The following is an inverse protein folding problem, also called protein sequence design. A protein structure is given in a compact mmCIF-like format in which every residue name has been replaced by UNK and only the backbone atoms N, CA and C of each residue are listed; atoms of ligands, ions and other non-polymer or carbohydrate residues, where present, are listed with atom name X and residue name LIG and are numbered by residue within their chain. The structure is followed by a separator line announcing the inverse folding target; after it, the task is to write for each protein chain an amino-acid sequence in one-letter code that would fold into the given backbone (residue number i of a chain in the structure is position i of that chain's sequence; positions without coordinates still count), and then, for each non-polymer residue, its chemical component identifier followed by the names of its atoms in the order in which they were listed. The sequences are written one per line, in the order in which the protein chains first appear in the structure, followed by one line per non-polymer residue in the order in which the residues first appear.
data_IF_344383576068
#
_entry.id   IF_344383576068
#
_cell.length_a   1.000
_cell.length_b   1.000
_cell.length_c   1.000
_cell.angle_alpha   90.00
_cell.angle_beta   90.00
_cell.angle_gamma   90.00
#
_symmetry.space_group_name_H-M   'P 1'
#
loop_
_entity.id
_entity.type
_entity.pdbx_description
1 polymer ?
#
# COMPACT_ATOMS: atom_id res chain seq x y z
N UNK A 1 -23.64 -5.96 9.24
CA UNK A 1 -22.33 -5.92 9.50
C UNK A 1 -21.11 -4.77 8.67
N UNK A 2 -20.69 -3.93 10.25
CA UNK A 2 -20.24 -3.07 10.33
C UNK A 2 -18.23 -2.99 10.44
N UNK A 3 -18.03 -4.36 10.00
CA UNK A 3 -16.52 -4.48 9.97
C UNK A 3 -15.82 -4.27 8.83
N UNK A 4 -16.24 -4.63 7.62
CA UNK A 4 -15.57 -3.76 6.79
C UNK A 4 -15.51 -2.62 6.47
N UNK A 5 -16.34 -2.17 6.63
CA UNK A 5 -15.84 -0.16 6.64
C UNK A 5 -15.32 0.54 6.64
N UNK A 6 -14.09 0.03 7.60
CA UNK A 6 -12.69 0.73 7.40
C UNK A 6 -11.62 -0.08 7.56
N UNK A 7 -10.90 -0.46 6.56
CA UNK A 7 -9.36 -1.35 6.38
C UNK A 7 -9.09 -0.23 5.76
N UNK A 8 -8.72 0.67 6.27
CA UNK A 8 -7.59 2.00 5.92
C UNK A 8 -6.49 1.21 5.06
N UNK A 9 -6.62 1.39 3.71
CA UNK A 9 -5.54 0.70 2.84
C UNK A 9 -4.07 1.39 3.21
N UNK A 10 -3.18 0.53 3.81
CA UNK A 10 -1.62 0.63 4.13
C UNK A 10 -0.84 2.41 3.94
N UNK A 11 -1.25 2.76 5.04
CA UNK A 11 -0.83 4.02 5.49
C UNK A 11 1.07 3.59 6.22
N UNK A 12 1.54 2.49 5.26
CA UNK A 12 2.56 2.30 5.74
C UNK A 12 3.54 3.70 5.11
N UNK A 13 4.36 3.68 5.90
CA UNK A 13 5.64 4.95 5.80
C UNK A 13 6.54 4.09 4.88
N UNK A 14 6.90 4.55 3.82
CA UNK A 14 7.82 4.57 2.99
C UNK A 14 9.07 4.87 3.53
N UNK A 15 10.06 4.19 3.40
CA UNK A 15 11.26 4.85 3.59
C UNK A 15 11.77 5.12 2.19
N UNK A 16 11.59 6.65 2.47
CA UNK A 16 11.81 7.23 1.07
C UNK A 16 13.38 7.12 1.31
N UNK A 17 14.38 6.37 0.11
CA UNK A 17 15.41 6.26 0.43
C UNK A 17 16.31 8.11 0.12
N UNK A 18 17.23 8.44 1.15
CA UNK A 18 17.95 9.65 1.16
C UNK A 18 18.91 9.60 -0.45
N UNK A 19 18.33 10.61 -1.51
CA UNK A 19 19.24 11.57 -2.22
C UNK A 19 20.60 11.88 -1.06
N UNK A 20 21.62 11.26 -1.04
CA UNK A 20 22.81 12.32 -0.48
C UNK A 20 23.28 12.85 -1.45
N UNK A 21 22.93 14.15 -2.17
CA UNK A 21 23.87 14.83 -2.81
C UNK A 21 24.94 15.24 -2.52
N UNK A 22 26.16 14.29 -2.95
CA UNK A 22 27.48 15.02 -2.51
C UNK A 22 27.86 16.41 -2.60
N UNK A 23 28.16 17.28 -1.71
CA UNK A 23 28.51 18.37 -1.83
C UNK A 23 30.02 18.51 -2.25
N UNK A 24 30.31 18.69 -3.84
CA UNK A 24 31.72 19.50 -4.31
C UNK A 24 31.41 20.66 -3.85
N UNK A 25 32.32 21.34 -3.09
CA UNK A 25 32.24 22.91 -3.05
C UNK A 25 33.49 24.02 -4.15
N UNK A 26 32.95 24.70 -5.03
CA UNK A 26 33.29 25.00 -6.19
C UNK A 26 32.30 25.06 -7.51
N UNK A 27 31.01 24.47 -7.52
CA UNK A 27 29.95 24.42 -8.23
C UNK A 27 29.12 26.09 -8.55
N UNK A 28 29.14 26.39 -9.92
CA UNK A 28 28.03 27.55 -10.41
C UNK A 28 26.86 27.35 -9.41
N UNK A 29 26.00 27.64 -9.04
CA UNK A 29 24.44 27.85 -8.83
C UNK A 29 23.64 26.57 -9.58
N UNK A 30 23.35 25.78 -9.05
CA UNK A 30 22.64 24.87 -10.11
C UNK A 30 21.18 25.23 -10.64
N UNK A 31 21.05 25.18 -11.88
CA UNK A 31 19.36 25.65 -12.44
C UNK A 31 18.38 24.83 -12.02
N UNK A 32 17.10 25.62 -11.97
CA UNK A 32 16.31 24.19 -11.52
C UNK A 32 15.81 22.85 -12.25
N UNK A 33 16.21 23.19 -13.57
CA UNK A 33 16.43 22.03 -14.72
C UNK A 33 17.49 20.91 -14.13
N UNK A 34 18.54 21.36 -13.68
CA UNK A 34 19.76 20.63 -12.93
C UNK A 34 19.10 20.10 -11.91
N UNK A 35 18.69 20.48 -10.94
CA UNK A 35 18.07 20.13 -9.61
C UNK A 35 17.03 19.26 -10.14
N UNK A 36 15.78 19.64 -10.91
CA UNK A 36 15.18 18.35 -11.31
C UNK A 36 15.19 17.19 -11.57
N UNK A 37 16.40 16.87 -12.85
CA UNK A 37 16.98 16.17 -13.61
C UNK A 37 18.06 15.45 -11.83
N UNK A 38 18.57 15.60 -11.71
CA UNK A 38 19.24 15.24 -10.11
C UNK A 38 18.23 14.71 -8.99
N UNK A 39 17.06 15.37 -9.07
CA UNK A 39 15.90 14.60 -8.20
C UNK A 39 15.61 13.59 -8.75
N UNK A 40 15.15 13.55 -9.70
CA UNK A 40 14.06 12.66 -10.66
C UNK A 40 14.94 11.04 -10.47
N UNK A 41 16.42 11.33 -11.24
CA UNK A 41 17.29 10.80 -11.59
C UNK A 41 17.68 9.84 -9.78
N UNK A 42 17.56 10.61 -8.81
CA UNK A 42 17.82 9.90 -7.10
C UNK A 42 16.60 9.31 -6.70
N UNK A 43 15.31 9.33 -7.27
CA UNK A 43 14.15 8.70 -6.96
C UNK A 43 14.07 7.51 -7.85
N UNK A 44 14.48 7.49 -8.76
CA UNK A 44 14.79 6.15 -10.11
C UNK A 44 16.32 5.45 -9.76
N UNK A 45 17.17 6.04 -8.99
CA UNK A 45 17.95 5.60 -8.50
C UNK A 45 18.59 5.08 -7.27
N UNK A 46 17.26 5.19 -6.45
CA UNK A 46 17.21 4.51 -5.20
C UNK A 46 16.77 2.84 -5.38
N UNK A 47 17.55 1.78 -4.92
CA UNK A 47 16.98 0.57 -5.30
C UNK A 47 15.65 -0.01 -4.44
N UNK A 48 15.71 0.49 -3.35
CA UNK A 48 14.51 0.17 -2.26
C UNK A 48 13.49 0.71 -2.85
N UNK A 49 13.51 1.65 -3.23
CA UNK A 49 12.08 2.41 -4.05
C UNK A 49 12.33 2.62 -5.66
N UNK A 50 12.71 2.29 -6.17
CA UNK A 50 13.21 2.50 -7.84
C UNK A 50 11.67 1.84 -8.21
N UNK A 51 11.23 0.19 -7.93
CA UNK A 51 10.22 -0.11 -8.96
C UNK A 51 8.86 0.28 -8.62
N UNK A 52 8.70 0.95 -7.02
CA UNK A 52 7.71 1.93 -7.07
C UNK A 52 7.29 3.05 -7.84
N UNK A 53 8.66 4.18 -7.85
CA UNK A 53 8.98 5.13 -8.50
C UNK A 53 8.14 5.28 -9.89
N UNK A 54 9.13 3.99 -10.70
CA UNK A 54 8.82 3.85 -11.80
C UNK A 54 7.30 3.10 -12.29
N UNK A 55 6.58 2.52 -11.60
CA UNK A 55 5.12 2.30 -11.18
C UNK A 55 4.51 3.73 -11.32
N UNK A 56 5.13 4.70 -10.61
CA UNK A 56 4.43 6.23 -10.85
C UNK A 56 4.52 6.85 -11.63
N UNK A 57 6.15 6.96 -11.75
CA UNK A 57 5.74 7.93 -13.63
C UNK A 57 5.06 7.08 -14.75
N UNK A 58 4.91 5.93 -14.42
CA UNK A 58 4.59 5.08 -15.43
C UNK A 58 2.67 5.50 -15.77
N UNK A 59 2.27 4.86 -14.17
CA UNK A 59 1.05 5.27 -14.42
C UNK A 59 0.07 6.44 -13.88
N UNK A 60 1.10 7.22 -13.72
CA UNK A 60 0.89 8.50 -12.79
C UNK A 60 2.03 9.86 -12.88
N UNK A 61 1.80 10.32 -14.45
CA UNK A 61 3.34 10.45 -14.79
C UNK A 61 3.02 12.13 -14.50
N UNK A 62 1.67 12.69 -14.67
CA UNK A 62 1.91 14.50 -14.09
C UNK A 62 1.83 14.34 -12.98
N UNK A 63 1.23 13.22 -11.85
CA UNK A 63 1.77 14.12 -10.18
C UNK A 63 2.70 12.84 -10.00
N UNK A 64 3.74 12.69 -10.47
CA UNK A 64 5.03 12.16 -10.94
C UNK A 64 5.83 13.67 -10.98
N UNK A 65 5.30 13.58 -11.77
CA UNK A 65 5.95 15.79 -12.24
C UNK A 65 6.11 16.60 -11.35
N UNK A 66 4.78 16.47 -10.59
CA UNK A 66 4.40 16.98 -9.63
C UNK A 66 4.87 17.30 -8.23
N UNK A 67 5.45 15.64 -7.90
CA UNK A 67 6.53 15.15 -6.46
C UNK A 67 7.63 15.45 -7.19
N UNK A 68 8.35 15.56 -8.42
CA UNK A 68 9.59 16.12 -8.90
C UNK A 68 9.35 17.98 -8.86
N UNK A 69 8.88 18.53 -8.92
CA UNK A 69 8.33 20.12 -9.02
C UNK A 69 8.80 20.39 -7.41
N UNK A 70 7.64 19.34 -6.15
CA UNK A 70 7.92 19.91 -4.65
C UNK A 70 8.83 19.63 -4.22
N UNK A 71 10.07 18.64 -4.74
CA UNK A 71 11.54 18.35 -3.95
C UNK A 71 12.36 19.57 -4.62
N UNK A 72 12.54 19.72 -5.87
CA UNK A 72 12.81 21.31 -6.71
C UNK A 72 12.57 22.09 -5.77
N UNK A 73 11.18 22.55 -5.48
CA UNK A 73 10.98 23.87 -4.90
C UNK A 73 11.63 24.04 -3.17
N UNK A 74 11.96 23.04 -2.56
CA UNK A 74 12.43 22.49 -1.35
C UNK A 74 13.77 22.58 -1.51
N UNK A 75 14.45 21.89 -2.19
CA UNK A 75 16.04 22.12 -2.55
C UNK A 75 16.69 23.56 -2.46
N UNK A 76 15.70 24.29 -3.53
CA UNK A 76 16.11 25.71 -4.11
C UNK A 76 15.48 26.78 -2.81
N UNK A 77 15.12 26.53 -2.01
CA UNK A 77 14.26 27.67 -1.19
C UNK A 77 15.51 27.32 0.39
N UNK A 78 15.52 25.96 0.71
CA UNK A 78 16.98 25.74 1.63
C UNK A 78 17.20 23.55 1.19
N UNK A 79 18.69 23.77 1.85
CA UNK A 79 19.23 22.56 0.59
C UNK A 79 18.19 21.29 1.41
N UNK A 80 17.67 20.72 0.47
CA UNK A 80 16.58 19.30 1.04
C UNK A 80 17.04 18.46 2.05
N UNK A 81 17.00 18.51 3.28
CA UNK A 81 17.38 17.29 4.14
C UNK A 81 16.43 15.98 3.90
N UNK A 82 17.13 15.01 4.71
CA UNK A 82 16.23 13.73 4.20
C UNK A 82 14.90 13.31 4.75
N UNK A 83 14.68 14.22 6.24
CA UNK A 83 13.70 14.29 6.29
C UNK A 83 12.51 15.03 6.26
N UNK A 84 13.15 16.44 5.14
CA UNK A 84 11.97 16.86 4.32
C UNK A 84 11.46 16.28 3.33
N UNK A 85 12.60 15.08 2.63
CA UNK A 85 12.38 14.57 1.12
C UNK A 85 11.10 13.44 1.60
N UNK A 86 11.46 12.76 3.02
CA UNK A 86 10.55 11.50 3.31
C UNK A 86 9.03 12.58 3.75
N UNK A 87 9.20 13.74 4.38
CA UNK A 87 7.50 14.46 4.56
C UNK A 87 7.09 14.54 3.56
N UNK A 88 7.56 15.08 1.93
CA UNK A 88 7.38 15.83 0.95
C UNK A 88 6.31 13.94 0.12
N UNK A 89 7.57 13.12 0.29
CA UNK A 89 7.05 11.90 0.02
C UNK A 89 5.90 11.35 0.15
N UNK A 90 5.75 10.99 2.25
CA UNK A 90 4.63 10.74 2.59
C UNK A 90 3.22 11.67 2.49
N UNK A 91 3.84 13.05 2.04
CA UNK A 91 2.67 14.31 1.96
C UNK A 91 2.14 13.56 0.66
N UNK A 92 2.51 13.40 -0.25
CA UNK A 92 2.38 13.26 -1.81
C UNK A 92 1.60 12.05 -1.81
N UNK A 93 2.20 11.04 -1.39
CA UNK A 93 1.45 9.25 -1.22
C UNK A 93 0.14 9.72 -0.79
N UNK A 94 -0.38 10.72 0.62
CA UNK A 94 -1.20 10.55 0.67
C UNK A 94 -2.45 11.41 -0.16
N UNK A 95 -2.00 12.74 -0.88
CA UNK A 95 -2.62 13.13 -1.49
C UNK A 95 -3.52 12.29 -3.03
N UNK A 96 -2.25 11.41 -3.37
CA UNK A 96 -2.18 10.12 -4.66
C UNK A 96 -3.54 9.40 -3.98
N UNK A 97 -3.09 8.75 -3.12
CA UNK A 97 -4.35 7.88 -2.37
C UNK A 97 -5.58 8.72 -2.49
N UNK A 98 -5.58 10.18 -1.59
CA UNK A 98 -6.87 10.54 -1.82
C UNK A 98 -7.89 11.03 -3.02
N UNK A 99 -6.38 11.14 -4.12
CA UNK A 99 -7.38 11.34 -5.22
C UNK A 99 -8.33 10.17 -5.97
N UNK A 100 -7.14 9.32 -6.10
CA UNK A 100 -6.73 8.10 -6.68
C UNK A 100 -7.50 6.49 -6.57
N UNK A 101 -7.21 6.61 -4.86
CA UNK A 101 -7.62 5.52 -4.12
C UNK A 101 -9.03 4.93 -4.52
N UNK A 102 -10.06 5.55 -4.72
CA UNK A 102 -11.08 5.13 -4.64
C UNK A 102 -11.43 4.26 -6.29
N UNK A 103 -10.67 4.54 -7.30
CA UNK A 103 -10.77 4.29 -8.46
C UNK A 103 -10.06 2.72 -8.00
N UNK A 104 -9.74 2.07 -7.38
CA UNK A 104 -9.13 0.54 -7.08
C UNK A 104 -10.37 -0.22 -6.88
N UNK A 105 -11.70 -0.22 -6.75
CA UNK A 105 -12.84 -0.20 -7.04
C UNK A 105 -13.29 -0.95 -7.73
N UNK A 106 -13.14 -0.07 -9.21
CA UNK A 106 -12.76 0.09 -10.47
C UNK A 106 -12.07 -1.14 -11.50
N UNK A 107 -10.74 -0.89 -10.91
CA UNK A 107 -9.62 -1.88 -11.03
C UNK A 107 -10.45 -3.34 -12.01
N UNK A 108 -9.46 -3.71 -13.17
CA UNK A 108 -9.99 -5.07 -13.69
C UNK A 108 -9.54 -6.24 -12.83
N UNK A 109 -10.16 -7.58 -13.10
CA UNK A 109 -9.72 -8.59 -11.75
C UNK A 109 -8.30 -9.22 -11.75
N UNK A 110 -7.66 -8.95 -12.73
CA UNK A 110 -6.34 -9.25 -12.75
C UNK A 110 -5.46 -8.49 -12.15
N UNK A 111 -5.83 -6.77 -11.81
CA UNK A 111 -5.23 -5.84 -11.04
C UNK A 111 -5.56 -6.10 -9.49
N UNK A 112 -6.75 -6.47 -9.30
CA UNK A 112 -6.83 -6.88 -7.96
C UNK A 112 -6.37 -8.13 -7.30
N UNK A 113 -6.75 -9.04 -8.16
CA UNK A 113 -5.71 -10.14 -8.02
C UNK A 113 -3.78 -10.13 -7.84
N UNK A 114 -3.25 -9.11 -7.86
CA UNK A 114 -2.18 -9.09 -8.05
C UNK A 114 -2.00 -8.32 -6.77
N UNK A 115 -3.14 -7.42 -6.46
CA UNK A 115 -3.05 -6.51 -5.43
C UNK A 115 -3.72 -7.00 -3.93
N UNK A 116 -4.45 -8.26 -4.42
CA UNK A 116 -4.47 -9.73 -3.13
C UNK A 116 -3.59 -10.38 -2.61
N UNK A 117 -3.13 -10.93 -3.82
CA UNK A 117 -1.50 -11.35 -3.58
C UNK A 117 -0.14 -10.72 -3.14
N UNK A 118 -0.38 -9.95 -3.64
CA UNK A 118 0.70 -8.77 -2.71
C UNK A 118 0.46 -8.58 -1.48
N UNK A 119 -0.75 -8.40 -0.99
CA UNK A 119 -1.39 -8.16 0.35
C UNK A 119 -1.20 -9.14 1.18
N UNK A 120 -1.72 -10.56 0.35
CA UNK A 120 -1.63 -11.83 1.31
C UNK A 120 0.49 -12.11 1.71
N UNK A 121 1.15 -12.07 0.79
CA UNK A 121 2.60 -12.18 0.90
C UNK A 121 3.30 -10.97 1.92
N UNK A 122 2.81 -9.78 1.87
CA UNK A 122 2.93 -9.19 2.68
C UNK A 122 2.73 -9.31 4.21
N UNK A 123 1.39 -9.65 4.43
CA UNK A 123 0.87 -9.97 5.77
C UNK A 123 1.57 -11.71 6.25
N UNK A 124 1.99 -12.64 5.27
CA UNK A 124 2.77 -13.73 5.78
C UNK A 124 4.07 -13.42 5.54
N UNK A 125 4.50 -12.61 5.03
CA UNK A 125 6.07 -11.76 5.70
C UNK A 125 6.33 -11.04 7.40
N UNK A 126 5.13 -10.82 7.78
CA UNK A 126 5.25 -10.19 8.85
C UNK A 126 4.90 -10.93 10.01
N UNK A 127 3.83 -11.81 9.65
CA UNK A 127 3.78 -13.22 10.25
C UNK A 127 4.82 -13.31 11.02
N UNK A 128 5.94 -13.79 10.45
CA UNK A 128 6.69 -14.47 10.53
C UNK A 128 8.08 -13.59 11.27
N UNK A 129 7.87 -12.26 10.64
CA UNK A 129 9.02 -11.27 10.88
C UNK A 129 8.73 -10.20 11.98
N UNK A 130 7.54 -9.60 12.19
CA UNK A 130 6.95 -8.14 13.16
C UNK A 130 5.56 -9.03 12.90
N UNK A 131 4.76 -9.68 13.99
CA UNK A 131 3.65 -9.73 14.32
C UNK A 131 2.83 -8.49 14.77
N UNK A 132 3.61 -7.89 15.27
CA UNK A 132 2.59 -6.63 15.83
C UNK A 132 2.34 -5.55 14.55
N UNK A 133 3.23 -5.22 13.51
CA UNK A 133 3.11 -5.27 12.05
C UNK A 133 2.18 -5.81 11.55
N UNK A 134 1.88 -7.18 11.33
CA UNK A 134 1.23 -7.84 11.01
C UNK A 134 -0.15 -7.68 11.41
N UNK A 135 -0.32 -7.89 12.86
CA UNK A 135 -1.75 -7.14 13.25
C UNK A 135 -2.12 -5.52 12.86
N UNK A 136 -0.96 -4.55 12.72
CA UNK A 136 -1.43 -3.28 12.59
C UNK A 136 -2.25 -3.46 11.30
N UNK A 137 -1.61 -4.31 10.18
CA UNK A 137 -1.94 -3.88 8.81
C UNK A 137 -3.19 -4.66 8.78
N UNK A 138 -3.20 -6.02 9.46
CA UNK A 138 -4.97 -5.98 9.66
C UNK A 138 -5.99 -5.71 9.60
N UNK A 139 -5.47 -4.53 10.60
CA UNK A 139 -6.75 -3.77 10.93
C UNK A 139 -6.37 -1.91 10.61
N UNK A 140 -6.18 -1.66 9.62
CA UNK A 140 -5.71 -0.64 8.54
C UNK A 140 -4.86 0.39 9.39
N UNK A 141 -4.07 -0.06 10.24
CA UNK A 141 -3.29 0.81 10.99
C UNK A 141 -1.60 1.24 9.98
N UNK A 142 -1.10 2.46 10.71
CA UNK A 142 0.23 2.54 9.81
C UNK A 142 1.59 2.25 10.61
N UNK A 143 2.21 1.16 9.85
CA UNK A 143 3.60 0.60 10.19
C UNK A 143 4.98 1.45 9.99
N UNK A 144 5.67 1.62 10.30
CA UNK A 144 7.11 1.86 10.13
C UNK A 144 8.34 1.05 9.46
N UNK A 145 8.47 0.92 8.33
CA UNK A 145 9.39 0.57 7.63
C UNK A 145 10.79 0.49 7.87
N UNK A 146 11.26 1.45 7.96
CA UNK A 146 12.69 2.25 8.03
C UNK A 146 13.73 1.05 8.83
N UNK A 147 13.21 0.53 9.58
CA UNK A 147 14.41 -0.42 10.54
C UNK A 147 13.57 -1.61 10.40
N UNK A 148 12.94 -2.26 9.46
CA UNK A 148 12.33 -3.53 8.83
C UNK A 148 13.22 -4.04 8.04
N UNK A 149 13.52 -5.84 7.75
CA UNK A 149 14.54 -6.59 7.06
C UNK A 149 14.32 -6.01 5.42
N UNK A 150 15.43 -6.45 4.60
CA UNK A 150 14.60 -5.85 3.56
C UNK A 150 14.17 -6.97 3.00
N UNK A 151 13.61 -8.22 3.14
CA UNK A 151 12.31 -8.93 2.93
C UNK A 151 11.18 -8.19 3.31
N UNK A 152 11.22 -7.59 4.52
CA UNK A 152 9.46 -6.91 4.29
C UNK A 152 9.69 -5.62 3.73
N UNK A 153 10.63 -5.07 3.71
CA UNK A 153 10.57 -3.71 2.61
C UNK A 153 10.42 -4.18 0.85
N UNK A 154 11.23 -5.28 0.28
CA UNK A 154 10.41 -5.24 -0.81
C UNK A 154 9.17 -5.91 -0.52
N UNK A 155 8.33 -6.70 -0.45
CA UNK A 155 7.56 -6.99 0.25
C UNK A 155 5.72 -5.85 0.17
N UNK A 156 6.05 -4.97 0.75
CA UNK A 156 5.61 -3.56 0.94
C UNK A 156 5.66 -3.05 -0.33
N UNK A 157 6.95 -2.80 -0.87
CA UNK A 157 7.44 -2.04 -2.42
C UNK A 157 6.52 -2.95 -3.52
N UNK A 158 6.45 -4.43 -3.18
CA UNK A 158 5.06 -5.26 -4.29
C UNK A 158 3.97 -4.66 -4.07
N UNK A 159 3.73 -4.49 -2.74
CA UNK A 159 2.31 -4.56 -2.54
C UNK A 159 2.04 -3.03 -2.61
N UNK A 160 3.12 -2.03 -2.75
CA UNK A 160 2.80 -0.51 -3.65
C UNK A 160 2.24 -0.27 -4.69
N UNK A 161 3.19 -1.21 -5.71
CA UNK A 161 3.65 -0.77 -7.29
C UNK A 161 1.69 -1.43 -7.86
N UNK A 162 1.55 -2.62 -6.91
CA UNK A 162 0.63 -2.90 -7.03
C UNK A 162 -1.12 -2.64 -6.60
N UNK A 163 -0.62 -1.83 -5.96
CA UNK A 163 -1.45 -0.65 -5.48
C UNK A 163 -2.08 0.28 -6.67
N UNK A 164 -0.50 1.07 -6.69
CA UNK A 164 -0.64 1.78 -8.05
C UNK A 164 -1.31 1.68 -9.04
N UNK A 165 -0.45 0.51 -9.80
CA UNK A 165 -1.27 -0.48 -10.84
C UNK A 165 -2.60 -0.50 -10.81
N UNK A 166 -3.31 -0.98 -9.73
CA UNK A 166 -4.89 -1.42 -9.54
C UNK A 166 -5.69 0.40 -9.32
N UNK A 167 -4.79 1.05 -9.16
CA UNK A 167 -5.80 2.70 -9.27
C UNK A 167 -5.65 3.16 -10.61
N UNK A 168 -4.40 3.11 -11.09
CA UNK A 168 -4.34 3.60 -12.40
C UNK A 168 -5.23 2.50 -13.60
N UNK A 169 -5.41 1.08 -13.22
CA UNK A 169 -6.42 0.45 -14.04
C UNK A 169 -7.68 0.53 -13.94
N UNK A 170 -8.35 0.82 -12.74
CA UNK A 170 -9.50 1.50 -12.52
C UNK A 170 -10.36 2.62 -13.35
N UNK A 171 -8.79 3.73 -13.53
CA UNK A 171 -9.07 4.87 -14.29
C UNK A 171 -9.19 4.53 -15.56
N UNK A 172 -8.44 3.63 -15.89
CA UNK A 172 -7.92 3.49 -17.50
C UNK A 172 -9.29 2.84 -18.25
N UNK A 173 -9.29 1.75 -17.14
CA UNK A 173 -9.99 0.46 -17.76
C UNK A 173 -10.87 0.03 -16.72
N UNK A 174 -11.94 1.06 -16.18
CA UNK A 174 -12.68 0.60 -15.28
C UNK A 174 -13.70 -0.35 -15.50
N UNK A 175 -14.16 -1.32 -14.88
CA UNK A 175 -14.28 -2.35 -14.66
C UNK A 175 -15.64 -2.08 -13.52
N UNK A 176 -16.85 -1.80 -13.63
CA UNK A 176 -18.04 -1.40 -12.53
C UNK A 176 -18.06 -2.91 -11.80
N UNK A 177 -18.36 -3.13 -10.37
CA UNK A 177 -18.36 -4.39 -9.76
C UNK A 177 -19.81 -3.73 -8.83
N UNK A 178 -21.02 -4.90 -8.20
CA UNK A 178 -21.64 -4.69 -7.14
C UNK A 178 -20.55 -4.44 -6.12
N UNK A 179 -21.35 -3.96 -5.14
CA UNK A 179 -21.03 -4.62 -3.82
C UNK A 179 -20.99 -5.75 -3.63
N UNK A 180 -20.09 -6.11 -2.60
CA UNK A 180 -19.81 -7.52 -1.83
C UNK A 180 -21.87 -7.78 -1.27
N UNK A 181 -21.84 -8.84 -1.62
CA UNK A 181 -23.33 -9.54 -1.43
C UNK A 181 -23.15 -10.02 -0.16
N UNK A 182 -24.14 -10.15 1.00
CA UNK A 182 -24.29 -11.31 2.32
C UNK A 182 -23.77 -12.96 1.44
N UNK A 183 -24.05 -13.35 0.05
CA UNK A 183 -23.42 -14.74 -0.26
C UNK A 183 -21.74 -14.78 -0.22
N UNK A 184 -20.98 -13.26 -1.10
CA UNK A 184 -19.72 -13.20 -0.54
C UNK A 184 -19.43 -13.89 0.37
N UNK A 185 -19.88 -12.97 1.66
CA UNK A 185 -18.89 -13.50 2.94
C UNK A 185 -19.23 -14.04 3.74
N UNK A 186 -20.16 -14.73 3.11
CA UNK A 186 -20.77 -16.17 3.76
C UNK A 186 -19.71 -17.34 2.76
N UNK A 187 -19.68 -17.27 1.87
CA UNK A 187 -18.46 -17.72 1.12
C UNK A 187 -17.16 -17.60 1.99
N UNK A 188 -16.73 -17.01 1.78
CA UNK A 188 -15.13 -15.82 2.47
C UNK A 188 -15.16 -16.65 3.92
N UNK A 189 -16.20 -16.86 4.69
CA UNK A 189 -15.98 -17.23 6.63
C UNK A 189 -16.30 -18.50 6.19
N UNK A 190 -16.88 -19.48 5.26
CA UNK A 190 -16.95 -20.64 4.74
C UNK A 190 -15.92 -20.97 4.74
N UNK A 191 -14.68 -20.49 3.56
CA UNK A 191 -13.69 -20.83 3.52
C UNK A 191 -12.36 -20.12 4.50
N UNK A 192 -12.89 -19.21 5.69
CA UNK A 192 -11.71 -19.68 6.93
C UNK A 192 -11.62 -19.99 7.72
N UNK A 193 -12.86 -20.89 8.02
CA UNK A 193 -13.60 -21.96 8.91
C UNK A 193 -12.12 -23.17 8.26
N UNK A 194 -12.63 -23.32 6.67
CA UNK A 194 -12.06 -24.30 5.97
C UNK A 194 -10.60 -24.86 6.11
N UNK A 195 -10.05 -23.11 6.13
CA UNK A 195 -8.02 -23.06 6.40
C UNK A 195 -7.99 -23.41 7.76
N UNK A 196 -8.67 -23.21 8.85
CA UNK A 196 -8.60 -23.37 10.06
C UNK A 196 -9.22 -22.88 10.75
N UNK A 197 -9.68 -21.47 10.80
CA UNK A 197 -10.17 -20.83 11.49
C UNK A 197 -10.85 -20.83 12.64
N UNK A 198 -10.76 -21.00 13.64
CA UNK A 198 -11.72 -21.52 14.52
C UNK A 198 -12.58 -20.14 15.56
N UNK A 199 -13.65 -21.09 16.25
CA UNK A 199 -14.73 -20.46 16.66
C UNK A 199 -14.60 -19.27 17.21
N UNK A 200 -13.28 -19.32 17.77
CA UNK A 200 -12.92 -17.66 18.92
C UNK A 200 -12.55 -16.92 18.00
N UNK A 201 -11.76 -17.52 16.54
CA UNK A 201 -11.67 -16.44 16.23
C UNK A 201 -12.66 -15.32 15.05
N UNK A 202 -13.39 -16.15 14.73
CA UNK A 202 -14.70 -16.16 13.88
C UNK A 202 -15.32 -15.04 14.89
N UNK A 203 -16.06 -15.28 15.99
CA UNK A 203 -16.07 -14.00 17.10
C UNK A 203 -15.45 -12.97 17.22
N UNK A 204 -14.23 -13.08 16.88
CA UNK A 204 -13.67 -11.89 17.09
C UNK A 204 -13.94 -11.14 15.84
N UNK A 205 -13.43 -11.62 14.49
CA UNK A 205 -13.49 -11.07 13.35
C UNK A 205 -15.18 -10.45 12.88
N UNK A 206 -15.96 -11.02 13.59
CA UNK A 206 -17.70 -10.78 13.19
C UNK A 206 -17.67 -9.90 14.23
N UNK A 207 -16.75 -8.87 15.18
CA UNK A 207 -17.07 -7.58 16.00
C UNK A 207 -15.93 -6.59 15.36
N UNK A 208 -16.08 -5.68 15.12
CA UNK A 208 -14.81 -4.59 14.77
C UNK A 208 -14.39 -4.03 15.92
N UNK A 209 -15.21 -3.83 17.20
CA UNK A 209 -14.92 -3.09 18.46
C UNK A 209 -13.65 -4.36 19.29
N UNK A 210 -14.36 -6.08 19.09
CA UNK A 210 -13.10 -6.93 19.49
C UNK A 210 -12.04 -6.96 18.86
N UNK A 211 -11.88 -7.28 17.12
CA UNK A 211 -11.18 -6.98 16.39
C UNK A 211 -10.09 -5.90 16.88
N UNK A 212 -10.57 -5.32 17.06
CA UNK A 212 -9.68 -4.01 17.59
C UNK A 212 -8.81 -3.71 18.87
N UNK A 213 -9.64 -4.37 19.66
CA UNK A 213 -8.93 -5.11 20.89
C UNK A 213 -8.74 -6.10 21.40
N UNK A 214 -8.38 -7.34 20.02
CA UNK A 214 -7.90 -8.56 19.92
C UNK A 214 -6.65 -8.30 20.28
N UNK A 215 -5.62 -9.32 20.93
CA UNK A 215 -4.04 -9.53 20.89
C UNK A 215 -3.59 -9.25 19.40
N UNK A 216 -2.26 -9.03 19.25
CA UNK A 216 -1.84 -8.90 17.93
C UNK A 216 -1.77 -10.01 17.09
N UNK A 217 -1.33 -11.46 17.81
CA UNK A 217 -1.24 -12.52 17.07
C UNK A 217 -2.84 -13.01 16.63
N UNK A 218 -3.56 -12.68 17.41
CA UNK A 218 -4.90 -12.93 16.92
C UNK A 218 -5.57 -11.79 15.33
N UNK A 219 -5.15 -10.56 15.35
CA UNK A 219 -5.57 -9.57 14.71
C UNK A 219 -4.56 -9.75 13.69
N UNK A 220 -3.35 -10.29 13.68
CA UNK A 220 -2.22 -10.39 12.63
C UNK A 220 -3.26 -12.33 11.90
N UNK A 221 -3.32 -13.01 12.75
CA UNK A 221 -4.20 -14.56 12.79
C UNK A 221 -5.52 -14.33 11.37
N UNK A 222 -5.94 -13.67 11.75
CA UNK A 222 -7.18 -12.92 11.36
C UNK A 222 -7.00 -12.55 9.80
N UNK A 223 -6.29 -11.80 9.86
CA UNK A 223 -5.76 -10.99 8.79
C UNK A 223 -5.39 -12.05 7.87
N UNK A 224 -4.27 -12.79 7.70
CA UNK A 224 -3.65 -13.96 6.96
C UNK A 224 -4.88 -14.29 6.72
N UNK A 225 -6.02 -15.10 7.07
CA UNK A 225 -6.74 -15.83 7.01
C UNK A 225 -7.68 -15.28 6.10
N UNK A 226 -7.94 -13.87 6.32
CA UNK A 226 -8.86 -13.20 6.01
C UNK A 226 -8.74 -12.97 3.99
N UNK A 227 -7.23 -12.83 3.68
CA UNK A 227 -7.11 -12.72 2.37
C UNK A 227 -6.63 -13.73 2.12
N UNK A 228 -6.41 -14.98 2.44
CA UNK A 228 -6.02 -16.05 2.30
C UNK A 228 -7.48 -16.74 1.52
N UNK A 229 -8.36 -17.02 2.82
CA UNK A 229 -9.79 -16.98 2.39
C UNK A 229 -10.39 -16.80 0.79
N UNK A 230 -9.81 -15.02 0.73
CA UNK A 230 -10.04 -14.08 -0.24
C UNK A 230 -9.49 -14.91 -1.76
N UNK A 231 -8.50 -15.35 -1.66
CA UNK A 231 -7.78 -15.50 -2.52
C UNK A 231 -8.05 -16.84 -3.37
N UNK A 232 -8.78 -17.29 -2.33
CA UNK A 232 -9.70 -18.99 -2.61
C UNK A 232 -10.57 -18.98 -3.29
N UNK A 233 -11.43 -17.81 -3.26
CA UNK A 233 -12.93 -17.70 -4.21
C UNK A 233 -12.88 -17.82 -5.75
N UNK A 234 -13.72 -17.65 -5.92
CA UNK A 234 -14.19 -17.62 -7.40
C UNK A 234 -13.85 -16.15 -7.48
N UNK A 235 -12.97 -16.29 -8.92
CA UNK A 235 -12.67 -15.19 -9.67
C UNK A 235 -13.64 -13.82 -8.83
N UNK A 236 -14.27 -13.25 -9.50
CA UNK A 236 -15.66 -12.53 -9.63
C UNK A 236 -15.72 -12.16 -8.11
N UNK A 237 -15.99 -13.41 -7.28
CA UNK A 237 -15.92 -13.16 -5.91
C UNK A 237 -14.53 -12.26 -5.03
N UNK A 238 -13.90 -13.16 -5.35
CA UNK A 238 -12.48 -12.53 -5.32
C UNK A 238 -12.05 -11.00 -5.02
N UNK A 239 -12.63 -11.01 -6.52
CA UNK A 239 -12.13 -9.59 -7.11
C UNK A 239 -13.21 -8.21 -6.59
N UNK A 240 -14.02 -8.58 -6.17
CA UNK A 240 -15.36 -8.18 -5.39
C UNK A 240 -15.25 -7.73 -3.91
N UNK A 241 -14.20 -8.60 -3.11
CA UNK A 241 -14.26 -8.74 -2.20
C UNK A 241 -13.29 -7.59 -1.78
N UNK A 242 -12.10 -8.15 -2.95
CA UNK A 242 -11.02 -7.53 -2.45
C UNK A 242 -10.93 -6.02 -3.35
N UNK A 243 -11.62 -5.72 -4.15
CA UNK A 243 -12.13 -4.50 -4.78
C UNK A 243 -12.27 -3.56 -3.07
N UNK A 244 -13.70 -3.90 -2.47
CA UNK A 244 -14.24 -3.16 -1.46
C UNK A 244 -13.47 -2.86 -0.16
N UNK A 245 -12.26 -3.99 0.13
CA UNK A 245 -11.38 -4.21 1.35
C UNK A 245 -10.00 -3.56 1.04
N UNK A 246 -9.44 -4.06 0.12
CA UNK A 246 -7.67 -2.81 -0.54
C UNK A 246 -7.97 -1.41 -1.12
N UNK A 247 -9.33 -0.79 -1.23
CA UNK A 247 -9.32 0.04 -1.94
C UNK A 247 -9.20 1.34 -0.87
N UNK A 248 -7.96 2.44 -0.86
CA UNK A 248 -7.74 3.54 0.43
C UNK A 248 -9.44 4.10 0.46
N UNK A 249 -9.51 4.61 1.51
CA UNK A 249 -10.99 5.35 2.23
C UNK A 249 -10.80 6.80 1.37
#
# INVERSE_FOLDING_TARGET
MAIFKRVNALKGAVPLAALALAVSACSAPKTREQVSQEFEEGLLAAPDTKAFWEAVKQDFPAEFDELVGRGVDAEMKSSLSKDDGIAIGKQWLGELEAMHGQSVKLAPNAQIAALLDSTLNLMKTFEVSDKPSCAKLAVGETFDTSLMSSRVQNAVQRNKVDLIRAMAGGQSHPQPRSEPAEGDYQALYARMRGLGTDERLMKILGDEGRLMRAAPEDQCSIGVFLYEAMDQLPEDQSARLGAFLLSPA
#
